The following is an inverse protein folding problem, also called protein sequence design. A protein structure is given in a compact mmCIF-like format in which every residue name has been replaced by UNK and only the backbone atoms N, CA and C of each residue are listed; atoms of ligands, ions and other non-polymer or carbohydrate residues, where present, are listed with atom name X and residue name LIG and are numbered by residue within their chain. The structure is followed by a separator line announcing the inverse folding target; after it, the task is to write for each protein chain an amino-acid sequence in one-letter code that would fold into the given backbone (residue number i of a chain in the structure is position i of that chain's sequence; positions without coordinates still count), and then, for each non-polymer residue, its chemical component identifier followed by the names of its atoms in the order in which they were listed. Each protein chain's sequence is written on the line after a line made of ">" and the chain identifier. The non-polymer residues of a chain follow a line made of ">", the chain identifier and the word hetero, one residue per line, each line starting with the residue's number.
data_IF_730582159389
#
_entry.id   IF_730582159389
#
_cell.length_a   1.000
_cell.length_b   1.000
_cell.length_c   1.000
_cell.angle_alpha   90.00
_cell.angle_beta   90.00
_cell.angle_gamma   90.00
#
_symmetry.space_group_name_H-M   'P 1'
#
loop_
_entity.id
_entity.type
_entity.pdbx_description
1 polymer ?
#
# COMPACT_ATOMS: atom_id res chain seq x y z
N UNK A 1 -3.67 13.86 7.03
CA UNK A 1 -2.60 13.11 6.20
C UNK A 1 -3.15 11.43 7.15
N UNK A 2 -3.72 10.70 6.30
CA UNK A 2 -4.24 9.56 6.48
C UNK A 2 -3.17 8.40 6.49
N UNK A 3 -2.93 7.50 7.06
CA UNK A 3 -1.54 6.38 6.78
C UNK A 3 -2.46 5.61 7.48
N UNK A 4 -2.00 4.79 5.90
CA UNK A 4 -2.30 3.42 5.78
C UNK A 4 -1.94 1.99 6.46
N UNK A 5 -0.79 2.35 6.44
CA UNK A 5 0.77 1.13 6.68
C UNK A 5 -0.26 0.53 8.17
N UNK A 6 0.30 -0.77 8.92
CA UNK A 6 0.41 -1.52 9.83
C UNK A 6 0.78 -0.46 11.07
N UNK A 7 0.28 -0.59 12.23
CA UNK A 7 1.02 -0.42 13.53
C UNK A 7 2.96 -0.66 13.58
N UNK A 8 3.41 -1.64 12.90
CA UNK A 8 4.39 -2.42 12.83
C UNK A 8 5.53 -1.33 12.15
N UNK A 9 4.55 -1.11 10.75
CA UNK A 9 5.76 -0.08 9.94
C UNK A 9 5.54 1.16 10.77
N UNK A 10 4.26 1.23 10.98
CA UNK A 10 4.74 3.04 11.57
C UNK A 10 5.43 3.42 12.65
N UNK A 11 5.53 2.41 13.52
CA UNK A 11 6.70 2.03 14.97
C UNK A 11 8.00 2.50 14.18
N UNK A 12 8.51 1.23 13.12
CA UNK A 12 9.77 1.51 12.41
C UNK A 12 10.13 2.58 11.50
N UNK A 13 9.42 3.18 11.29
CA UNK A 13 9.56 3.85 10.08
C UNK A 13 8.59 5.22 10.44
N UNK A 14 8.25 5.95 11.64
CA UNK A 14 7.55 7.00 11.88
C UNK A 14 7.14 8.27 10.81
N UNK A 15 6.17 9.06 10.45
CA UNK A 15 6.34 10.29 9.75
C UNK A 15 6.92 11.09 10.30
N UNK A 16 7.73 12.04 9.28
CA UNK A 16 8.47 13.46 9.83
C UNK A 16 6.99 14.14 10.20
N UNK A 17 7.18 14.90 11.47
CA UNK A 17 5.91 15.71 11.97
C UNK A 17 6.15 17.16 11.10
N UNK A 18 4.88 17.19 9.99
CA UNK A 18 4.95 18.55 9.27
C UNK A 18 4.22 19.66 10.20
N UNK A 19 4.18 21.10 9.89
CA UNK A 19 3.33 21.83 11.00
C UNK A 19 2.25 22.14 9.90
N UNK A 20 1.03 21.95 11.00
CA UNK A 20 -0.03 22.60 10.24
C UNK A 20 -0.91 20.98 10.20
N UNK A 21 -0.34 20.07 9.60
CA UNK A 21 -0.58 18.40 9.19
C UNK A 21 -1.51 17.84 10.55
N UNK A 22 -2.58 16.92 10.79
CA UNK A 22 -3.31 16.41 11.10
C UNK A 22 -3.06 15.14 10.83
N UNK A 23 -2.73 14.38 11.86
CA UNK A 23 -1.92 12.69 11.48
C UNK A 23 -3.12 11.77 11.95
N UNK A 24 -3.33 11.32 10.97
CA UNK A 24 -4.59 9.80 11.39
C UNK A 24 -4.09 8.33 10.82
N UNK A 25 -4.18 7.49 11.99
CA UNK A 25 -3.60 6.48 11.99
C UNK A 25 -4.45 4.95 11.59
N UNK A 26 -4.45 4.67 10.54
CA UNK A 26 -5.35 3.92 9.79
C UNK A 26 -5.52 2.59 8.79
N UNK A 27 -5.34 1.83 10.04
CA UNK A 27 -4.46 0.63 9.02
C UNK A 27 -5.12 -0.35 8.62
N UNK A 28 -5.30 -0.55 7.49
CA UNK A 28 -5.81 -1.83 6.79
C UNK A 28 -5.39 -2.94 6.31
N UNK A 29 -4.47 -3.17 6.77
CA UNK A 29 -4.06 -4.38 7.28
C UNK A 29 -3.59 -5.33 8.55
N UNK A 30 -3.05 -6.29 8.74
CA UNK A 30 -3.47 -6.98 10.33
C UNK A 30 -1.72 -6.65 9.88
N UNK A 31 -0.89 -6.69 10.89
CA UNK A 31 0.39 -6.93 11.47
C UNK A 31 0.75 -8.27 11.51
N UNK A 32 0.89 -8.75 10.03
CA UNK A 32 1.26 -10.17 9.93
C UNK A 32 2.78 -11.03 10.11
N UNK A 33 3.52 -9.68 10.83
CA UNK A 33 5.02 -9.99 11.42
C UNK A 33 5.25 -9.40 10.34
N UNK A 34 6.58 -8.69 10.59
CA UNK A 34 7.35 -8.48 9.03
C UNK A 34 6.67 -7.88 8.14
N UNK A 35 6.60 -6.50 7.95
CA UNK A 35 5.74 -5.91 6.49
C UNK A 35 5.92 -6.46 5.03
N UNK A 36 5.08 -6.47 4.34
CA UNK A 36 4.91 -6.43 3.23
C UNK A 36 6.11 -7.09 1.82
N UNK A 37 7.76 -5.90 2.59
CA UNK A 37 8.95 -5.77 2.01
C UNK A 37 10.06 -6.69 2.89
N UNK A 38 9.96 -6.63 3.63
CA UNK A 38 10.96 -7.38 4.67
C UNK A 38 11.87 -8.73 3.80
N UNK A 39 13.13 -9.02 4.86
CA UNK A 39 14.13 -10.28 3.90
C UNK A 39 13.26 -11.50 4.53
N UNK A 40 12.55 -11.58 5.08
CA UNK A 40 11.13 -12.64 5.61
C UNK A 40 10.25 -13.00 4.75
N UNK A 41 9.75 -12.20 4.05
CA UNK A 41 8.76 -11.58 3.07
C UNK A 41 9.27 -12.63 1.89
N UNK A 42 10.59 -11.81 1.35
CA UNK A 42 11.23 -11.91 0.02
C UNK A 42 11.47 -13.81 -0.17
N UNK A 43 12.43 -13.98 0.87
CA UNK A 43 12.45 -15.19 1.42
C UNK A 43 11.47 -16.25 1.70
N UNK A 44 10.23 -15.58 1.88
CA UNK A 44 9.07 -17.42 1.87
C UNK A 44 8.37 -16.92 0.22
N UNK A 45 8.90 -15.92 -0.29
CA UNK A 45 8.56 -15.88 -1.99
C UNK A 45 8.99 -16.41 -3.09
N UNK A 46 10.19 -16.62 -2.58
CA UNK A 46 11.33 -17.03 -3.25
C UNK A 46 11.22 -18.96 -3.36
N UNK A 47 10.57 -19.57 -1.90
CA UNK A 47 10.08 -20.93 -2.03
C UNK A 47 8.93 -21.46 -2.68
N UNK A 48 8.13 -20.19 -3.30
CA UNK A 48 6.97 -20.44 -3.93
C UNK A 48 7.14 -20.73 -5.05
N UNK A 49 6.26 -21.83 -5.95
CA UNK A 49 5.98 -22.24 -6.84
C UNK A 49 5.15 -21.14 -8.11
N UNK A 50 4.31 -19.87 -7.08
CA UNK A 50 3.45 -19.33 -7.41
C UNK A 50 3.85 -18.00 -6.20
N UNK A 51 4.78 -17.81 -6.71
CA UNK A 51 4.70 -16.16 -5.40
C UNK A 51 3.65 -15.07 -6.03
N UNK A 52 3.21 -15.20 -7.02
CA UNK A 52 1.84 -13.74 -8.00
C UNK A 52 0.69 -14.16 -6.93
N UNK A 53 0.31 -15.51 -6.48
CA UNK A 53 -0.82 -16.14 -5.76
C UNK A 53 -1.22 -15.80 -4.39
N UNK A 54 0.39 -15.08 -3.39
CA UNK A 54 0.39 -14.65 -2.09
C UNK A 54 0.16 -13.40 -2.36
N UNK A 55 0.35 -12.53 -3.44
CA UNK A 55 0.02 -11.25 -3.91
C UNK A 55 -1.65 -11.02 -4.18
N UNK A 56 -2.50 -12.17 -5.05
CA UNK A 56 -3.72 -11.79 -5.56
C UNK A 56 -4.21 -11.86 -3.84
N UNK A 57 -3.79 -13.01 -3.31
CA UNK A 57 -4.76 -13.36 -1.85
C UNK A 57 -4.50 -11.76 -0.80
N UNK A 58 -3.57 -11.27 -1.02
CA UNK A 58 -3.03 -9.62 -0.09
C UNK A 58 -4.51 -9.11 -0.77
N UNK A 59 -4.57 -9.03 -1.98
CA UNK A 59 -5.21 -7.99 -2.73
C UNK A 59 -6.84 -8.01 -2.32
N UNK A 60 -7.01 -9.58 -2.44
CA UNK A 60 -8.64 -10.00 -1.95
C UNK A 60 -8.86 -9.37 -0.23
N UNK A 61 -7.42 -9.60 0.66
CA UNK A 61 -7.93 -9.46 2.13
C UNK A 61 -8.49 -7.92 1.89
N UNK A 62 -8.10 -7.40 1.69
CA UNK A 62 -8.68 -5.78 1.03
C UNK A 62 -10.06 -5.43 1.55
N UNK A 63 -11.18 -6.44 0.68
CA UNK A 63 -12.65 -6.73 0.78
C UNK A 63 -12.80 -7.67 1.35
N UNK A 64 -11.70 -8.51 2.02
CA UNK A 64 -12.18 -10.19 3.09
C UNK A 64 -12.30 -9.16 4.56
N UNK A 65 -11.55 -8.86 4.80
CA UNK A 65 -10.45 -8.84 6.02
C UNK A 65 -11.32 -7.63 6.70
N UNK A 66 -11.80 -7.64 8.31
CA UNK A 66 -12.36 -6.82 8.76
C UNK A 66 -11.51 -5.22 9.12
N UNK A 67 -10.07 -5.99 9.18
CA UNK A 67 -9.29 -4.47 9.38
C UNK A 67 -9.10 -3.22 8.41
N UNK A 68 -9.09 -4.14 6.86
CA UNK A 68 -9.37 -3.46 5.87
C UNK A 68 -10.40 -2.73 5.45
N UNK A 69 -11.80 -3.76 5.65
CA UNK A 69 -13.33 -2.93 5.68
C UNK A 69 -12.92 -2.01 6.67
N UNK A 70 -12.88 -1.42 7.87
CA UNK A 70 -12.53 -1.02 9.15
C UNK A 70 -11.77 0.56 8.77
N UNK A 71 -10.46 0.30 7.77
CA UNK A 71 -9.68 1.38 8.00
C UNK A 71 -10.31 1.88 6.57
N UNK A 72 -10.64 1.04 5.27
CA UNK A 72 -11.23 2.04 4.28
C UNK A 72 -12.21 3.16 4.57
N UNK A 73 -13.24 2.30 5.75
CA UNK A 73 -14.52 3.13 5.88
C UNK A 73 -13.97 4.02 6.76
N UNK A 74 -12.95 4.26 7.83
CA UNK A 74 -12.37 5.71 8.65
C UNK A 74 -11.80 6.53 7.23
N UNK A 75 -10.86 6.27 6.11
CA UNK A 75 -10.28 6.72 5.16
C UNK A 75 -11.86 7.56 4.27
N UNK A 76 -12.90 6.98 4.10
CA UNK A 76 -14.15 7.74 3.79
C UNK A 76 -14.45 8.82 4.82
N UNK A 77 -15.15 8.16 5.92
CA UNK A 77 -14.99 8.80 6.92
C UNK A 77 -14.88 10.30 7.24
N UNK A 78 -12.98 10.34 7.34
CA UNK A 78 -12.32 11.22 7.19
C UNK A 78 -12.40 12.47 6.13
N UNK A 79 -12.92 11.49 4.75
CA UNK A 79 -12.65 12.09 3.54
C UNK A 79 -14.16 13.57 3.94
N UNK A 80 -15.02 12.66 4.11
CA UNK A 80 -16.55 13.51 4.41
C UNK A 80 -16.45 14.22 5.46
N UNK A 81 -15.48 14.51 7.07
CA UNK A 81 -15.44 14.87 7.59
C UNK A 81 -14.90 16.66 7.37
N UNK A 82 -13.69 16.41 6.37
CA UNK A 82 -12.94 17.24 5.83
C UNK A 82 -13.29 17.87 4.87
N UNK A 83 -14.54 19.01 5.29
CA UNK A 83 -15.30 19.49 4.41
C UNK A 83 -14.04 21.06 3.75
N UNK A 84 -12.68 21.43 4.41
CA UNK A 84 -12.33 22.49 3.74
C UNK A 84 -10.52 21.74 3.70
N UNK A 85 -9.94 22.28 2.52
CA UNK A 85 -8.58 21.96 2.52
C UNK A 85 -8.27 20.98 1.92
N UNK A 86 -7.39 20.15 1.85
CA UNK A 86 -6.94 18.52 0.85
C UNK A 86 -6.37 17.57 1.68
N UNK A 87 -6.76 16.76 1.35
CA UNK A 87 -6.64 14.74 2.51
C UNK A 87 -5.43 14.65 1.62
N UNK A 88 -4.34 14.15 2.25
CA UNK A 88 -3.24 12.89 2.03
C UNK A 88 -3.57 12.00 2.44
N UNK A 89 -3.41 10.68 1.91
CA UNK A 89 -3.36 9.15 2.07
C UNK A 89 -2.31 8.66 1.78
N UNK A 90 -1.54 7.98 2.09
CA UNK A 90 -0.58 7.00 1.92
C UNK A 90 -0.53 5.68 2.48
N UNK A 91 0.31 4.94 1.86
CA UNK A 91 0.91 3.63 2.76
C UNK A 91 2.89 3.64 2.15
N UNK A 92 3.28 2.39 2.31
CA UNK A 92 4.71 2.28 2.90
C UNK A 92 5.14 2.44 1.38
N UNK A 93 4.71 2.26 -0.11
CA UNK A 93 4.92 2.25 -0.92
C UNK A 93 4.26 3.33 -2.37
N UNK A 94 3.13 3.40 -1.14
CA UNK A 94 2.14 4.09 -2.53
C UNK A 94 1.45 3.80 -3.55
N UNK A 95 1.50 2.57 -3.47
CA UNK A 95 1.08 1.26 -4.49
C UNK A 95 -0.29 0.23 -4.00
N UNK A 96 0.17 -0.53 -3.06
CA UNK A 96 -1.07 -1.48 -2.88
C UNK A 96 -2.26 -1.31 -2.14
N UNK A 97 -1.93 -0.84 -1.06
CA UNK A 97 -2.84 -0.02 0.35
C UNK A 97 -4.07 0.79 -0.28
N UNK A 98 -2.77 2.37 -0.73
CA UNK A 98 -3.36 3.31 -1.20
C UNK A 98 -3.89 3.27 -2.16
N UNK A 99 -3.07 2.58 -3.27
CA UNK A 99 -4.34 2.41 -5.14
C UNK A 99 -5.13 1.64 -4.25
N UNK A 100 -5.36 1.13 -4.15
CA UNK A 100 -6.85 0.36 -3.48
C UNK A 100 -8.03 1.24 -3.11
N UNK A 101 -6.94 2.25 -2.00
CA UNK A 101 -8.40 3.15 -0.81
C UNK A 101 -8.81 4.21 -2.66
N UNK A 102 -7.49 4.92 -3.16
CA UNK A 102 -7.81 5.79 -4.49
C UNK A 102 -8.89 4.88 -5.41
N UNK A 103 -8.89 3.98 -5.53
CA UNK A 103 -9.45 3.20 -6.46
C UNK A 103 -10.98 2.99 -5.98
N UNK A 104 -11.22 2.65 -4.56
CA UNK A 104 -12.52 3.10 -4.10
C UNK A 104 -13.10 4.45 -4.54
N UNK A 105 -12.30 5.31 -3.58
CA UNK A 105 -12.75 6.72 -3.51
C UNK A 105 -13.35 6.89 -5.06
N UNK A 106 -12.16 7.12 -5.97
CA UNK A 106 -13.22 7.44 -7.68
C UNK A 106 -13.67 6.49 -8.04
N UNK A 107 -14.10 5.31 -8.08
CA UNK A 107 -15.30 4.76 -7.99
C UNK A 107 -16.53 5.07 -7.47
N UNK A 108 -16.55 5.38 -6.31
CA UNK A 108 -17.83 5.80 -5.94
C UNK A 108 -18.15 7.37 -6.05
N UNK A 109 -17.14 8.10 -6.92
CA UNK A 109 -17.43 9.51 -7.52
C UNK A 109 -17.71 8.97 -9.18
N UNK A 110 -18.28 8.05 -9.19
CA UNK A 110 -18.44 7.58 -10.53
C UNK A 110 -17.32 7.88 -11.61
N UNK A 111 -16.13 7.48 -11.61
CA UNK A 111 -14.95 7.89 -12.24
C UNK A 111 -15.22 6.50 -13.10
N UNK A 112 -15.03 6.61 -14.60
CA UNK A 112 -14.79 5.79 -15.17
C UNK A 112 -13.87 4.51 -15.12
N UNK A 113 -14.27 2.97 -14.74
CA UNK A 113 -12.94 2.34 -14.85
C UNK A 113 -11.93 2.56 -15.07
N UNK A 114 -12.03 2.53 -16.76
CA UNK A 114 -10.79 2.71 -17.52
C UNK A 114 -9.79 3.63 -17.22
N UNK A 115 -9.96 4.76 -16.28
CA UNK A 115 -9.54 5.93 -15.66
C UNK A 115 -8.80 5.57 -14.54
N UNK A 116 -9.69 5.00 -13.62
CA UNK A 116 -9.16 4.04 -12.11
C UNK A 116 -8.02 3.43 -12.44
N UNK A 117 -8.17 2.34 -13.46
CA UNK A 117 -7.39 1.34 -13.87
C UNK A 117 -6.18 2.03 -14.39
N UNK A 118 -6.02 3.31 -15.06
CA UNK A 118 -4.40 3.81 -15.58
C UNK A 118 -3.98 4.46 -14.78
N UNK A 119 -5.27 5.24 -13.69
CA UNK A 119 -4.17 5.44 -12.31
C UNK A 119 -3.84 5.07 -11.39
N UNK A 120 -4.31 3.77 -11.21
CA UNK A 120 -3.66 2.94 -10.00
C UNK A 120 -2.18 2.45 -10.66
N UNK A 121 -2.53 2.10 -12.03
CA UNK A 121 -1.16 1.37 -13.29
C UNK A 121 0.21 2.59 -13.10
N UNK A 122 -0.06 3.79 -12.80
CA UNK A 122 0.95 5.27 -13.06
C UNK A 122 1.65 4.37 -11.64
N UNK A 123 1.61 3.71 -11.06
CA UNK A 123 2.50 3.45 -9.62
C UNK A 123 3.70 2.93 -10.28
N UNK A 124 3.48 1.60 -11.62
CA UNK A 124 4.56 0.91 -12.20
C UNK A 124 5.57 1.79 -12.70
N UNK A 125 5.10 3.25 -13.47
CA UNK A 125 5.68 4.14 -13.83
C UNK A 125 6.33 4.76 -12.95
N UNK A 126 6.32 5.28 -11.80
CA UNK A 126 6.60 6.20 -10.43
C UNK A 126 7.57 5.05 -9.67
N UNK A 127 7.52 4.27 -9.62
CA UNK A 127 8.02 3.06 -8.90
C UNK A 127 9.69 2.23 -9.60
N UNK A 128 9.74 2.85 -10.74
CA UNK A 128 10.57 2.21 -11.78
C UNK A 128 11.83 1.37 -11.23
N UNK A 129 12.32 2.86 -10.83
CA UNK A 129 13.87 3.15 -10.64
C UNK A 129 14.25 2.44 -8.79
N UNK A 130 13.06 1.87 -7.95
CA UNK A 130 12.97 1.44 -6.92
C UNK A 130 13.02 0.20 -7.02
N UNK A 131 12.12 -0.23 -7.89
CA UNK A 131 12.39 -1.82 -8.36
C UNK A 131 13.53 -2.29 -8.97
N UNK A 132 14.30 -1.14 -9.86
CA UNK A 132 15.20 -1.62 -10.25
C UNK A 132 16.18 -1.92 -9.24
N UNK A 133 16.37 -1.31 -7.98
CA UNK A 133 17.28 -1.37 -7.29
C UNK A 133 16.98 -2.58 -6.73
N UNK A 134 15.83 -3.46 -6.28
CA UNK A 134 15.38 -4.18 -5.26
C UNK A 134 15.87 -5.70 -6.45
N UNK A 135 15.85 -5.36 -7.58
CA UNK A 135 15.73 -6.37 -8.37
C UNK A 135 17.50 -6.99 -8.36
N UNK A 136 18.20 -5.25 -8.47
CA UNK A 136 19.92 -5.54 -8.06
C UNK A 136 20.16 -5.87 -7.61
N UNK A 137 19.55 -5.67 -6.41
CA UNK A 137 20.36 -6.30 -4.69
C UNK A 137 19.64 -7.65 -4.88
N UNK A 138 18.60 -8.31 -5.30
CA UNK A 138 18.17 -9.71 -5.21
C UNK A 138 18.89 -10.87 -6.53
N UNK A 139 19.10 -10.18 -7.33
CA UNK A 139 20.27 -10.49 -8.48
C UNK A 139 21.85 -10.98 -7.57
N UNK A 140 22.35 -9.75 -6.71
CA UNK A 140 23.19 -10.07 -6.12
C UNK A 140 23.54 -11.14 -5.34
N UNK A 141 22.33 -11.94 -4.72
CA UNK A 141 21.97 -12.78 -3.89
C UNK A 141 21.73 -13.99 -4.57
N UNK A 142 21.76 -14.10 -5.45
CA UNK A 142 20.85 -15.24 -6.12
C UNK A 142 22.63 -15.63 -7.46
N UNK A 143 22.79 -16.89 -8.24
CA UNK A 143 23.88 -17.29 -8.75
C UNK A 143 23.53 -16.52 -10.28
N UNK A 144 22.62 -15.58 -10.31
CA UNK A 144 22.60 -14.89 -11.56
C UNK A 144 23.36 -13.35 -11.72
N UNK A 145 24.72 -14.02 -11.61
CA UNK A 145 25.99 -12.89 -12.04
C UNK A 145 25.99 -12.60 -13.40
N UNK A 146 25.12 -11.30 -13.89
CA UNK A 146 25.02 -11.80 -15.66
C UNK A 146 26.27 -11.60 -16.12
#
# INVERSE_FOLDING_TARGET
>A
MIDLRTDQELFEHPDPKIKSVTYSDVPVMKNLGQGAFTQAFMENLMGLEKPEDCLIEANRNFVTEPVAKTGYKQLFDELLANAKGATLWHCTTGKDQAGFGTALVLSALEVPKETVMKDYLLSNTFRKEANQQIIQAVAKQTDNNP
#
